data_IF_874749720317
#
_entry.id   IF_874749720317
#
_cell.length_a   1.000
_cell.length_b   1.000
_cell.length_c   1.000
_cell.angle_alpha   90.00
_cell.angle_beta   90.00
_cell.angle_gamma   90.00
#
_symmetry.space_group_name_H-M   'P 1'
#
loop_
_entity.id
_entity.type
_entity.pdbx_description
1 polymer ?
#
# COMPACT_ATOMS: atom_id res chain seq x y z
N UNK A 1 21.89 49.19 -16.23
CA UNK A 1 21.92 48.23 -15.28
C UNK A 1 21.80 46.65 -15.28
N UNK A 2 22.28 45.74 -15.02
CA UNK A 2 22.27 44.47 -14.99
C UNK A 2 21.78 44.25 -13.84
N UNK A 3 20.98 43.51 -13.34
CA UNK A 3 20.50 43.07 -12.15
C UNK A 3 19.20 41.85 -12.27
N UNK A 4 18.64 40.56 -12.76
CA UNK A 4 18.71 39.60 -12.20
C UNK A 4 17.52 39.49 -11.37
N UNK A 5 16.35 39.26 -11.61
CA UNK A 5 15.64 39.32 -10.49
C UNK A 5 15.40 37.54 -10.98
N UNK A 6 16.37 36.97 -9.91
CA UNK A 6 16.46 35.48 -9.84
C UNK A 6 14.98 35.05 -9.40
N UNK A 7 14.33 34.27 -9.64
CA UNK A 7 12.63 33.58 -10.06
C UNK A 7 13.51 32.25 -8.67
N UNK A 8 12.65 32.45 -7.37
CA UNK A 8 12.79 31.95 -6.75
C UNK A 8 11.68 30.88 -6.45
N UNK A 9 12.31 29.92 -7.73
CA UNK A 9 11.48 28.72 -7.51
C UNK A 9 11.53 27.59 -6.27
N UNK A 10 10.80 28.22 -5.19
CA UNK A 10 10.15 27.03 -4.00
C UNK A 10 9.53 26.01 -4.98
N UNK A 11 10.67 25.19 -5.19
CA UNK A 11 10.44 23.95 -5.53
C UNK A 11 9.43 22.89 -4.46
N UNK A 12 7.97 22.99 -4.29
CA UNK A 12 7.59 22.51 -3.24
C UNK A 12 7.73 21.25 -3.86
N UNK A 13 8.74 20.67 -2.82
CA UNK A 13 8.96 19.03 -2.59
C UNK A 13 7.20 18.75 -2.26
N UNK A 14 7.20 17.74 -3.42
CA UNK A 14 5.70 17.04 -3.13
C UNK A 14 6.12 15.87 -2.26
N UNK A 15 5.87 15.79 -0.94
CA UNK A 15 6.15 14.85 0.40
C UNK A 15 5.34 13.52 -0.07
N UNK A 16 5.90 12.91 -0.82
CA UNK A 16 5.57 11.73 -0.92
C UNK A 16 4.98 11.09 0.06
N UNK A 17 3.93 11.01 0.56
CA UNK A 17 3.51 10.54 1.89
C UNK A 17 2.92 9.43 1.91
N UNK A 18 3.04 8.39 2.57
CA UNK A 18 3.05 7.08 2.27
C UNK A 18 3.39 6.06 1.39
N UNK A 19 4.90 6.25 1.91
CA UNK A 19 5.63 5.81 0.90
C UNK A 19 5.94 3.81 1.67
N UNK A 20 6.78 3.04 1.34
CA UNK A 20 6.64 1.69 1.05
C UNK A 20 7.61 1.56 3.14
N UNK A 21 8.11 2.30 3.14
CA UNK A 21 9.12 2.50 3.84
C UNK A 21 8.16 2.73 4.79
N UNK A 22 7.41 3.75 5.01
CA UNK A 22 6.37 4.24 5.84
C UNK A 22 5.14 3.33 6.32
N UNK A 23 4.86 2.52 5.33
CA UNK A 23 3.73 1.64 5.37
C UNK A 23 3.52 0.75 6.72
N UNK A 24 4.87 0.04 6.06
CA UNK A 24 4.65 -1.46 6.21
C UNK A 24 6.51 -1.52 7.67
N UNK A 25 5.77 -2.21 8.27
CA UNK A 25 7.00 -3.07 9.72
C UNK A 25 7.81 -3.64 8.85
N UNK A 26 8.77 -3.37 9.65
CA UNK A 26 10.20 -3.68 9.18
C UNK A 26 10.67 -5.24 8.96
N UNK A 27 9.82 -6.20 9.83
CA UNK A 27 9.23 -7.40 9.65
C UNK A 27 8.34 -8.38 9.23
N UNK A 28 7.60 -6.96 8.80
CA UNK A 28 6.56 -6.95 7.67
C UNK A 28 6.90 -8.42 6.78
N UNK A 29 6.22 -9.58 6.72
CA UNK A 29 6.14 -10.60 6.28
C UNK A 29 5.44 -10.57 5.00
N UNK A 30 4.65 -9.51 4.63
CA UNK A 30 4.43 -8.91 3.14
C UNK A 30 5.26 -9.33 2.01
N UNK A 31 5.08 -10.07 0.55
CA UNK A 31 6.31 -10.09 0.27
C UNK A 31 6.68 -8.54 -0.77
N UNK A 32 8.23 -7.91 -0.65
CA UNK A 32 8.54 -6.77 -1.27
C UNK A 32 7.80 -6.43 -2.59
N UNK A 33 7.55 -7.28 -3.26
CA UNK A 33 6.82 -7.13 -4.46
C UNK A 33 5.71 -6.91 -4.13
N UNK A 34 4.36 -7.25 -3.40
CA UNK A 34 3.84 -6.58 -3.43
C UNK A 34 3.28 -5.52 -2.21
N UNK A 35 4.32 -5.28 -1.62
CA UNK A 35 4.20 -4.07 -0.64
C UNK A 35 4.09 -3.16 -1.49
N UNK A 36 5.04 -2.97 -2.54
CA UNK A 36 4.48 -1.79 -3.90
C UNK A 36 3.26 -1.64 -4.26
N UNK A 37 2.86 -2.67 -5.00
CA UNK A 37 1.56 -2.85 -5.71
C UNK A 37 0.65 -2.31 -4.33
N UNK A 38 0.38 -3.06 -2.91
CA UNK A 38 -0.30 -2.54 -2.30
C UNK A 38 -0.62 -1.40 -2.15
N UNK A 39 0.70 -0.30 -1.72
CA UNK A 39 1.12 0.60 -1.11
C UNK A 39 -0.09 1.69 -1.98
N UNK A 40 0.66 1.46 -3.89
CA UNK A 40 0.13 2.21 -4.82
C UNK A 40 -1.46 1.82 -4.53
N UNK A 41 -2.14 0.62 -4.53
CA UNK A 41 -3.11 0.27 -4.78
C UNK A 41 -4.16 0.79 -3.68
N UNK A 42 -3.76 1.36 -2.28
CA UNK A 42 -4.57 1.55 -1.34
C UNK A 42 -3.98 3.26 -1.21
N UNK A 43 -3.29 3.59 -2.11
CA UNK A 43 -3.56 5.12 -2.20
C UNK A 43 -4.49 6.11 -3.22
N UNK A 44 -4.33 4.97 -4.64
CA UNK A 44 -5.38 5.24 -5.70
C UNK A 44 -6.81 4.77 -5.55
N UNK A 45 -7.13 4.00 -4.44
CA UNK A 45 -8.38 3.53 -4.21
C UNK A 45 -8.95 4.61 -3.43
N UNK A 46 -8.33 5.56 -2.52
CA UNK A 46 -8.35 6.04 -1.28
C UNK A 46 -7.77 7.53 -0.96
N UNK A 47 -8.03 8.30 -2.23
CA UNK A 47 -7.44 9.86 -2.60
C UNK A 47 -7.57 10.63 -1.13
N UNK A 48 -8.48 10.23 -0.02
CA UNK A 48 -8.83 11.08 0.82
C UNK A 48 -7.45 10.87 2.32
N UNK A 49 -6.91 10.04 2.22
CA UNK A 49 -6.38 9.32 2.97
C UNK A 49 -5.08 10.21 3.55
N UNK A 50 -4.65 10.65 5.02
CA UNK A 50 -3.94 11.44 5.24
C UNK A 50 -2.49 11.64 4.85
N UNK A 51 -1.13 12.61 4.75
CA UNK A 51 -0.02 12.22 4.70
C UNK A 51 0.50 11.20 5.53
N UNK A 52 1.22 9.80 5.59
CA UNK A 52 1.57 8.99 6.61
C UNK A 52 0.18 8.16 7.36
N UNK A 53 -0.83 8.12 6.70
CA UNK A 53 -2.18 8.01 7.67
C UNK A 53 -1.67 6.45 7.43
N UNK A 54 -0.96 5.89 6.43
CA UNK A 54 -1.47 4.20 6.01
C UNK A 54 -0.20 3.33 6.93
N UNK A 55 -0.57 2.58 8.07
CA UNK A 55 -0.02 1.90 8.75
C UNK A 55 -0.17 0.09 8.84
N UNK A 56 0.88 -0.10 8.38
CA UNK A 56 0.79 -2.26 9.09
C UNK A 56 0.35 -2.29 10.24
N UNK A 57 -0.49 -2.78 10.16
CA UNK A 57 -0.90 -3.46 11.68
C UNK A 57 -0.46 -5.13 11.89
N UNK A 58 -0.40 -5.88 11.02
CA UNK A 58 -0.20 -7.06 10.69
C UNK A 58 -0.30 -7.64 9.16
N UNK A 59 0.36 -8.84 9.05
CA UNK A 59 0.49 -9.71 7.92
C UNK A 59 0.52 -11.11 8.60
N UNK A 60 -0.46 -12.08 7.65
CA UNK A 60 -0.62 -13.45 8.09
C UNK A 60 -0.18 -13.94 6.75
N UNK A 61 0.53 -15.10 6.95
CA UNK A 61 1.11 -15.24 5.60
C UNK A 61 0.42 -17.27 5.56
N UNK A 62 -0.36 -17.46 4.25
CA UNK A 62 -1.03 -19.07 4.43
C UNK A 62 0.03 -19.36 3.22
N UNK A 63 0.33 -20.14 3.26
CA UNK A 63 1.32 -21.19 2.40
C UNK A 63 0.37 -22.20 1.77
N UNK A 64 0.33 -22.29 0.55
CA UNK A 64 -0.58 -23.49 -0.35
C UNK A 64 0.81 -24.59 -0.70
N UNK A 65 0.99 -25.60 -1.02
CA UNK A 65 1.38 -26.34 -1.64
C UNK A 65 0.50 -27.20 -2.94
N UNK A 66 0.83 -26.67 -4.01
CA UNK A 66 0.62 -27.31 -4.80
C UNK A 66 1.51 -28.56 -5.42
N UNK A 67 0.83 -29.47 -5.95
CA UNK A 67 1.51 -30.97 -6.69
C UNK A 67 2.90 -30.62 -7.39
N UNK A 68 3.94 -31.25 -7.32
CA UNK A 68 5.53 -30.99 -7.71
C UNK A 68 6.01 -30.17 -6.86
N UNK A 69 5.77 -29.62 -6.12
CA UNK A 69 6.50 -28.77 -5.21
C UNK A 69 6.79 -27.33 -5.44
N UNK A 70 5.96 -26.74 -5.91
CA UNK A 70 5.33 -25.41 -6.25
C UNK A 70 4.46 -24.85 -5.05
N UNK A 71 5.02 -23.74 -4.67
CA UNK A 71 4.61 -23.07 -3.31
C UNK A 71 3.46 -21.77 -3.28
N UNK A 72 2.84 -21.80 -3.37
CA UNK A 72 1.75 -20.56 -3.49
C UNK A 72 1.67 -19.65 -2.48
N UNK A 73 1.88 -18.38 -1.89
CA UNK A 73 1.59 -17.66 -1.11
C UNK A 73 0.45 -16.94 -1.26
N UNK A 74 -0.31 -17.09 -0.24
CA UNK A 74 -1.45 -16.12 0.28
C UNK A 74 -1.61 -14.91 1.59
N UNK A 75 -1.75 -14.00 1.14
CA UNK A 75 -1.68 -12.81 2.52
C UNK A 75 -2.65 -12.04 2.67
N UNK A 76 -2.82 -12.40 4.10
CA UNK A 76 -4.11 -11.19 4.83
C UNK A 76 -3.13 -10.09 5.15
N UNK A 77 -2.92 -8.89 4.68
CA UNK A 77 -2.49 -7.74 5.37
C UNK A 77 -3.34 -7.13 6.16
N UNK A 78 -3.69 -6.35 7.35
CA UNK A 78 -4.29 -5.60 7.99
C UNK A 78 -3.61 -4.23 7.63
N UNK A 79 -4.18 -3.37 7.11
CA UNK A 79 -3.93 -2.02 7.59
C UNK A 79 -4.94 -0.81 8.36
N UNK A 80 -4.22 0.03 9.22
CA UNK A 80 -4.53 1.25 9.99
C UNK A 80 -4.38 2.27 9.11
N UNK A 81 -5.85 3.01 8.99
CA UNK A 81 -5.93 3.88 7.82
C UNK A 81 -6.72 5.26 8.50
N UNK A 82 -5.52 6.26 8.95
CA UNK A 82 -5.80 8.24 8.93
C UNK A 82 -6.32 8.19 8.02
N UNK A 83 -7.72 9.20 8.09
CA UNK A 83 -7.98 9.97 6.81
C UNK A 83 -8.66 10.93 7.36
N UNK A 84 -9.47 12.22 7.00
CA UNK A 84 -10.09 13.24 6.91
C UNK A 84 -11.00 13.58 6.52
N UNK A 85 -12.22 13.70 7.16
CA UNK A 85 -13.74 13.42 7.01
C UNK A 85 -14.46 14.59 7.24
N UNK A 86 -15.07 15.50 6.55
CA UNK A 86 -15.55 16.72 7.08
C UNK A 86 -14.93 18.06 7.85
N UNK A 87 -13.82 17.91 7.88
CA UNK A 87 -12.70 18.54 8.63
C UNK A 87 -12.67 17.59 10.05
N UNK A 88 -12.74 16.62 10.38
CA UNK A 88 -12.76 15.90 11.06
C UNK A 88 -11.69 14.50 11.15
N UNK A 89 -10.97 14.15 11.89
CA UNK A 89 -10.03 13.22 11.65
C UNK A 89 -10.25 11.89 12.30
N UNK A 90 -10.59 10.67 11.26
CA UNK A 90 -11.10 9.69 11.24
C UNK A 90 -9.98 8.39 10.77
N UNK A 91 -10.27 7.39 11.88
CA UNK A 91 -9.09 6.17 11.24
C UNK A 91 -10.37 4.62 11.34
N UNK A 92 -9.97 3.86 10.27
CA UNK A 92 -10.25 2.71 9.97
C UNK A 92 -9.36 1.62 9.79
N UNK A 93 -9.54 0.20 9.73
CA UNK A 93 -9.34 -0.76 9.37
C UNK A 93 -9.44 -1.22 7.88
N UNK A 94 -8.35 -1.48 7.43
CA UNK A 94 -8.84 -2.07 5.81
C UNK A 94 -7.86 -3.35 5.70
N UNK A 95 -8.17 -3.83 5.53
CA UNK A 95 -8.14 -5.83 4.99
C UNK A 95 -7.45 -5.45 3.38
N UNK A 96 -6.64 -5.97 3.15
CA UNK A 96 -5.86 -6.39 2.09
C UNK A 96 -5.48 -7.95 1.59
N UNK A 97 -6.14 -8.30 0.74
CA UNK A 97 -5.70 -10.00 0.78
C UNK A 97 -4.81 -10.18 -1.00
N UNK A 98 -4.15 -11.01 -0.66
CA UNK A 98 -2.98 -10.85 -1.98
C UNK A 98 -2.43 -12.06 -2.18
N UNK A 99 -2.26 -12.76 -3.78
CA UNK A 99 -1.18 -13.43 -3.60
C UNK A 99 -0.33 -13.41 -4.51
N UNK A 100 0.73 -14.44 -4.19
CA UNK A 100 2.01 -14.73 -4.78
C UNK A 100 2.40 -15.56 -5.20
N UNK A 101 2.35 -16.20 -6.59
CA UNK A 101 2.01 -17.20 -7.27
C UNK A 101 3.90 -17.61 -7.85
N UNK A 102 4.13 -18.80 -7.23
CA UNK A 102 6.15 -19.52 -7.65
C UNK A 102 5.48 -20.69 -8.52
N UNK A 103 4.74 -20.51 -9.68
CA UNK A 103 4.75 -21.60 -10.83
C UNK A 103 3.83 -22.89 -11.42
N UNK A 104 2.68 -22.74 -10.49
CA UNK A 104 1.90 -23.69 -10.62
C UNK A 104 0.71 -22.84 -11.23
N UNK A 105 0.49 -21.73 -11.74
CA UNK A 105 -0.43 -20.81 -12.14
C UNK A 105 0.45 -20.32 -13.38
N UNK A 106 -0.12 -20.64 -14.87
CA UNK A 106 0.67 -20.00 -15.63
C UNK A 106 0.36 -18.37 -16.15
N UNK A 107 0.53 -17.61 -15.14
CA UNK A 107 -0.22 -16.25 -15.29
C UNK A 107 1.31 -15.30 -14.99
N UNK A 108 1.26 -14.29 -15.93
CA UNK A 108 1.99 -13.51 -16.73
C UNK A 108 2.04 -12.54 -15.29
N UNK A 109 1.24 -12.29 -14.65
CA UNK A 109 1.54 -11.68 -13.60
C UNK A 109 1.71 -12.20 -11.68
N UNK A 110 2.96 -12.57 -11.65
CA UNK A 110 2.90 -13.44 -10.27
C UNK A 110 2.72 -12.72 -8.99
N UNK A 111 2.23 -12.06 -9.47
CA UNK A 111 1.73 -11.60 -7.76
C UNK A 111 0.31 -10.72 -7.86
N UNK A 112 -0.99 -10.78 -7.18
CA UNK A 112 -2.08 -10.69 -7.61
C UNK A 112 -2.58 -9.57 -6.11
N UNK A 113 -3.50 -8.72 -6.30
CA UNK A 113 -4.40 -8.24 -4.88
C UNK A 113 -5.81 -8.51 -5.08
N UNK A 114 -6.07 -9.62 -4.79
CA UNK A 114 -7.47 -10.11 -4.57
C UNK A 114 -8.75 -9.26 -4.19
N UNK A 115 -8.25 -8.67 -2.98
CA UNK A 115 -9.84 -8.37 -2.33
C UNK A 115 -8.93 -6.57 -1.40
N UNK A 116 -9.40 -5.33 -1.37
CA UNK A 116 -9.24 -4.87 -0.37
C UNK A 116 -10.77 -3.65 0.25
N UNK A 117 -10.66 -4.35 1.21
CA UNK A 117 -11.90 -4.73 1.93
C UNK A 117 -11.78 -3.84 3.56
N UNK A 118 -12.49 -2.60 3.06
CA UNK A 118 -12.27 -1.16 4.11
C UNK A 118 -13.69 0.19 3.78
N UNK A 119 -14.30 0.52 4.72
CA UNK A 119 -15.06 1.74 4.51
C UNK A 119 -14.09 2.67 5.11
N UNK A 120 -13.91 3.31 4.34
CA UNK A 120 -13.33 5.09 3.89
C UNK A 120 -14.05 5.91 3.43
N UNK A 121 -14.71 7.12 4.00
CA UNK A 121 -15.50 8.10 3.44
C UNK A 121 -14.56 9.11 2.54
N UNK A 122 -14.36 8.95 1.34
CA UNK A 122 -13.45 10.04 1.12
C UNK A 122 -14.55 11.42 0.06
N UNK A 123 -15.61 10.97 -0.11
CA UNK A 123 -16.91 11.65 -0.69
C UNK A 123 -17.67 12.13 0.61
#
# INVERSE_FOLDING_TARGET
MKFLVALFLLSTLAVSANTVESIYQVDSALHPLLKVEVAQALTDKFNCINPYGIKEVETVVEVDRVDQGVVDYYYTTTFSVNYTYDYHPNSTRVVVRSAKYAGSNPTVKWTDIESIEGHILCD
#
